data_IF_391677942684
#
_entry.id   IF_391677942684
#
_cell.length_a   1.000
_cell.length_b   1.000
_cell.length_c   1.000
_cell.angle_alpha   90.00
_cell.angle_beta   90.00
_cell.angle_gamma   90.00
#
_symmetry.space_group_name_H-M   'P 1'
#
loop_
_entity.id
_entity.type
_entity.pdbx_description
1 polymer ?
#
# COMPACT_ATOMS: atom_id res chain seq x y z
N UNK A 1 6.05 25.09 -33.84
CA UNK A 1 7.34 25.20 -32.91
C UNK A 1 7.28 24.24 -32.00
N UNK A 2 7.65 23.45 -31.94
CA UNK A 2 7.24 22.24 -30.39
C UNK A 2 8.14 22.97 -29.73
N UNK A 3 8.19 23.47 -28.87
CA UNK A 3 9.44 23.84 -27.11
C UNK A 3 10.19 22.47 -27.28
N UNK A 4 11.66 22.58 -27.23
CA UNK A 4 12.27 21.60 -26.04
C UNK A 4 11.43 21.29 -24.98
N UNK A 5 11.00 20.26 -24.89
CA UNK A 5 11.32 19.37 -24.08
C UNK A 5 12.35 18.64 -23.44
N UNK A 6 13.35 19.46 -23.16
CA UNK A 6 14.30 18.79 -22.53
C UNK A 6 14.40 17.62 -21.72
N UNK A 7 14.51 16.39 -22.55
CA UNK A 7 14.55 14.94 -22.14
C UNK A 7 15.92 15.12 -21.01
N UNK A 8 15.77 15.42 -20.19
CA UNK A 8 16.34 14.98 -18.87
C UNK A 8 16.78 14.12 -19.07
N UNK A 9 17.94 13.19 -19.65
CA UNK A 9 18.46 12.24 -18.99
C UNK A 9 18.69 12.02 -17.77
N UNK A 10 18.11 11.64 -17.15
CA UNK A 10 18.25 10.98 -15.65
C UNK A 10 18.72 9.72 -15.90
N UNK A 11 20.27 10.38 -16.00
CA UNK A 11 21.30 9.14 -16.28
C UNK A 11 20.91 8.34 -14.79
N UNK A 12 20.57 6.78 -15.22
CA UNK A 12 20.42 5.79 -14.68
C UNK A 12 21.38 5.50 -13.46
N UNK A 13 21.17 5.99 -12.22
CA UNK A 13 22.20 5.93 -11.21
C UNK A 13 22.63 4.76 -10.88
N UNK A 14 22.54 3.43 -11.19
CA UNK A 14 23.27 2.35 -11.21
C UNK A 14 23.45 1.72 -12.81
N UNK A 15 23.86 2.65 -13.93
CA UNK A 15 23.73 2.56 -14.68
C UNK A 15 25.38 1.39 -15.27
N UNK A 16 26.39 1.80 -14.22
CA UNK A 16 27.26 1.68 -13.76
C UNK A 16 27.38 0.12 -12.92
N UNK A 17 26.70 0.02 -12.17
CA UNK A 17 26.15 -1.45 -11.51
C UNK A 17 25.82 -2.04 -12.53
N UNK A 18 24.80 -1.92 -13.56
CA UNK A 18 24.45 -2.57 -13.95
C UNK A 18 25.60 -3.28 -15.33
N UNK A 19 26.31 -2.73 -15.95
CA UNK A 19 27.22 -2.52 -16.67
C UNK A 19 28.35 -3.60 -15.94
N UNK A 20 28.82 -3.66 -15.04
CA UNK A 20 29.05 -4.66 -14.35
C UNK A 20 28.83 -5.87 -14.08
N UNK A 21 27.17 -6.34 -14.00
CA UNK A 21 26.81 -7.37 -13.79
C UNK A 21 26.06 -8.08 -14.63
N UNK A 22 25.99 -7.52 -15.78
CA UNK A 22 25.21 -8.10 -17.19
C UNK A 22 26.20 -9.00 -18.12
N UNK A 23 27.44 -8.89 -17.70
CA UNK A 23 28.57 -9.96 -18.29
C UNK A 23 29.02 -11.06 -17.25
N UNK A 24 28.03 -10.93 -16.44
CA UNK A 24 28.80 -11.81 -15.11
C UNK A 24 28.38 -13.45 -16.06
N UNK A 25 28.98 -14.49 -15.41
CA UNK A 25 29.36 -15.91 -16.28
C UNK A 25 27.85 -16.57 -15.45
N UNK A 26 27.74 -16.45 -14.34
CA UNK A 26 26.68 -17.20 -13.41
C UNK A 26 24.80 -16.67 -14.53
N UNK A 27 25.29 -15.99 -15.08
CA UNK A 27 23.93 -15.62 -16.11
C UNK A 27 23.89 -16.48 -17.27
N UNK A 28 25.15 -16.88 -17.86
CA UNK A 28 25.18 -17.71 -19.12
C UNK A 28 25.13 -18.96 -19.02
N UNK A 29 25.59 -19.57 -17.47
CA UNK A 29 25.78 -21.13 -17.55
C UNK A 29 24.13 -21.66 -17.79
N UNK A 30 23.36 -20.98 -17.40
CA UNK A 30 22.01 -22.11 -17.72
C UNK A 30 21.25 -21.87 -19.09
N UNK A 31 21.57 -21.40 -19.75
CA UNK A 31 21.61 -21.69 -21.52
C UNK A 31 22.08 -22.67 -22.29
N UNK A 32 22.96 -23.32 -21.76
CA UNK A 32 23.98 -23.89 -22.46
C UNK A 32 23.60 -25.53 -22.22
N UNK A 33 22.16 -25.89 -21.46
CA UNK A 33 21.90 -27.13 -21.39
C UNK A 33 20.87 -28.05 -21.62
N UNK A 34 20.78 -27.20 -22.52
CA UNK A 34 19.25 -27.31 -24.08
C UNK A 34 19.79 -28.65 -24.84
N UNK A 35 20.11 -29.34 -24.92
CA UNK A 35 19.52 -30.64 -26.22
C UNK A 35 18.25 -31.06 -26.10
N UNK A 36 17.79 -31.06 -27.22
CA UNK A 36 16.48 -32.39 -27.36
C UNK A 36 16.70 -33.21 -27.95
N UNK A 37 15.89 -33.95 -27.40
CA UNK A 37 14.44 -34.60 -28.28
C UNK A 37 14.88 -36.17 -27.07
N UNK A 38 13.06 -36.64 -27.26
CA UNK A 38 12.45 -38.05 -27.47
C UNK A 38 12.39 -38.55 -26.45
N UNK A 39 11.26 -39.95 -25.94
CA UNK A 39 10.23 -39.61 -26.37
C UNK A 39 9.03 -41.08 -25.64
N UNK A 40 7.86 -40.49 -26.29
CA UNK A 40 7.23 -41.40 -25.33
C UNK A 40 7.21 -43.04 -25.60
N UNK A 41 6.42 -43.85 -24.85
CA UNK A 41 5.59 -44.72 -24.97
C UNK A 41 5.82 -45.82 -24.43
N UNK A 42 4.71 -46.26 -23.02
CA UNK A 42 3.76 -47.53 -22.97
C UNK A 42 4.92 -48.62 -23.25
N UNK A 43 4.95 -49.69 -22.02
CA UNK A 43 4.78 -51.17 -21.58
C UNK A 43 4.54 -52.37 -22.64
N UNK A 44 5.15 -53.57 -21.86
CA UNK A 44 5.06 -54.70 -21.74
C UNK A 44 5.71 -55.79 -22.84
N UNK A 45 5.96 -56.96 -22.51
CA UNK A 45 6.92 -57.99 -22.37
C UNK A 45 7.23 -59.19 -23.08
N UNK A 46 8.12 -60.10 -22.40
CA UNK A 46 8.33 -61.68 -22.42
C UNK A 46 9.79 -62.47 -22.75
N UNK A 47 9.89 -63.42 -22.55
CA UNK A 47 11.07 -64.14 -21.64
C UNK A 47 11.87 -64.78 -22.90
N UNK A 48 13.23 -65.27 -23.03
CA UNK A 48 13.43 -66.59 -23.32
C UNK A 48 14.90 -66.93 -23.40
N UNK A 49 14.96 -68.03 -22.58
CA UNK A 49 15.98 -68.65 -22.05
C UNK A 49 17.15 -68.49 -23.43
N UNK A 50 18.57 -68.54 -22.91
CA UNK A 50 19.53 -69.86 -23.29
C UNK A 50 20.95 -69.95 -22.22
N UNK A 51 21.26 -70.92 -21.86
CA UNK A 51 22.58 -71.63 -21.10
C UNK A 51 24.05 -71.28 -21.43
N UNK A 52 24.59 -71.85 -20.62
CA UNK A 52 26.37 -71.43 -19.91
C UNK A 52 27.41 -72.39 -20.45
N UNK A 53 28.34 -71.63 -21.27
CA UNK A 53 29.86 -72.06 -20.65
C UNK A 53 31.28 -71.22 -20.86
N UNK A 54 31.88 -70.91 -20.00
CA UNK A 54 33.21 -71.02 -19.72
C UNK A 54 34.05 -69.99 -20.57
N UNK A 55 35.31 -69.45 -20.63
CA UNK A 55 35.78 -69.24 -19.29
C UNK A 55 36.89 -68.06 -19.54
N UNK A 56 37.57 -67.78 -17.82
CA UNK A 56 38.83 -67.27 -17.87
C UNK A 56 38.74 -65.35 -17.28
N UNK A 57 38.70 -65.08 -16.42
CA UNK A 57 39.64 -63.89 -16.13
C UNK A 57 39.84 -62.27 -16.82
N UNK A 58 39.51 -61.72 -16.09
CA UNK A 58 40.11 -60.76 -14.84
C UNK A 58 39.06 -59.55 -15.02
N UNK A 59 39.06 -58.95 -13.75
CA UNK A 59 39.01 -57.81 -12.97
C UNK A 59 37.87 -56.76 -14.06
N UNK A 60 36.49 -56.57 -12.77
CA UNK A 60 35.70 -55.81 -12.97
C UNK A 60 35.23 -55.22 -11.70
N UNK A 61 35.86 -54.05 -11.68
CA UNK A 61 36.26 -53.07 -9.65
C UNK A 61 34.52 -52.61 -10.52
N UNK A 62 34.01 -52.96 -9.55
CA UNK A 62 32.34 -52.37 -9.32
C UNK A 62 32.29 -50.95 -8.61
N UNK A 63 32.66 -49.96 -9.43
CA UNK A 63 32.52 -48.36 -8.06
C UNK A 63 31.28 -48.33 -8.47
N UNK A 64 30.79 -48.84 -6.72
CA UNK A 64 29.63 -48.98 -6.49
C UNK A 64 29.10 -47.52 -6.23
N UNK A 65 27.99 -46.63 -6.65
CA UNK A 65 27.71 -45.21 -6.98
C UNK A 65 27.18 -44.34 -5.46
N UNK A 66 27.81 -43.94 -4.76
CA UNK A 66 27.92 -43.52 -3.31
C UNK A 66 26.17 -43.34 -3.23
N UNK A 67 26.28 -43.60 -1.97
CA UNK A 67 24.42 -44.19 -1.46
C UNK A 67 24.42 -42.47 -1.18
N UNK A 68 22.98 -42.39 -1.45
CA UNK A 68 22.33 -41.00 -1.58
C UNK A 68 21.81 -40.50 -0.60
N UNK A 69 21.71 -38.93 0.17
CA UNK A 69 21.69 -38.20 0.81
C UNK A 69 20.04 -38.22 1.31
N UNK A 70 19.09 -39.25 1.32
CA UNK A 70 18.21 -39.65 1.49
C UNK A 70 17.62 -39.94 2.87
N UNK A 71 18.31 -40.27 3.92
CA UNK A 71 18.14 -40.23 5.32
C UNK A 71 18.51 -38.66 5.79
N UNK A 72 19.50 -38.28 5.31
CA UNK A 72 20.41 -36.66 6.05
C UNK A 72 19.05 -35.82 5.64
N UNK A 73 18.38 -35.99 4.93
CA UNK A 73 17.50 -34.56 4.14
C UNK A 73 15.89 -35.22 5.13
N UNK A 74 15.54 -36.49 5.97
CA UNK A 74 14.41 -36.49 6.74
C UNK A 74 15.27 -36.17 7.65
N UNK A 75 16.20 -36.38 7.98
CA UNK A 75 16.17 -36.23 9.93
C UNK A 75 16.18 -34.40 9.87
N UNK A 76 16.72 -33.75 8.63
CA UNK A 76 16.48 -32.49 8.47
C UNK A 76 14.78 -31.91 8.72
N UNK A 77 14.16 -32.66 8.72
CA UNK A 77 12.27 -32.59 8.69
C UNK A 77 12.35 -32.68 10.21
N UNK A 78 12.60 -33.18 10.84
CA UNK A 78 12.30 -33.77 12.24
C UNK A 78 12.80 -32.71 13.69
N UNK A 79 13.94 -31.96 13.45
CA UNK A 79 14.40 -30.75 14.19
C UNK A 79 13.87 -29.37 13.96
N UNK A 80 12.65 -28.77 13.31
CA UNK A 80 11.87 -27.98 13.29
C UNK A 80 10.99 -27.43 13.99
N UNK A 81 11.42 -27.66 15.52
CA UNK A 81 10.28 -27.20 16.62
C UNK A 81 12.10 -26.72 17.52
N UNK A 82 12.69 -26.18 17.30
CA UNK A 82 12.87 -24.86 17.71
C UNK A 82 12.23 -23.75 18.65
N UNK A 83 11.30 -24.21 19.20
CA UNK A 83 10.86 -22.66 19.87
C UNK A 83 11.35 -21.73 20.68
N UNK A 84 12.68 -22.06 21.35
CA UNK A 84 13.47 -20.92 21.64
C UNK A 84 14.18 -19.92 20.41
N UNK A 85 13.62 -20.37 19.55
CA UNK A 85 14.40 -19.04 18.17
C UNK A 85 13.44 -18.06 17.74
N UNK A 86 12.23 -18.81 18.03
CA UNK A 86 10.75 -17.90 17.83
C UNK A 86 10.05 -16.51 18.28
N UNK A 87 10.56 -17.07 19.77
CA UNK A 87 9.91 -16.03 20.30
C UNK A 87 10.53 -14.69 20.24
N UNK A 88 12.01 -14.34 19.43
CA UNK A 88 12.56 -12.78 19.46
C UNK A 88 11.76 -12.65 18.21
N UNK A 89 12.35 -13.27 17.33
CA UNK A 89 11.44 -13.15 15.68
C UNK A 89 9.51 -12.78 16.00
N UNK A 90 9.02 -13.44 16.73
CA UNK A 90 7.77 -12.34 17.31
C UNK A 90 7.68 -11.41 17.95
N UNK A 91 8.32 -11.22 18.68
CA UNK A 91 8.13 -9.92 19.38
C UNK A 91 8.68 -8.63 18.31
N UNK A 92 10.14 -9.10 17.67
CA UNK A 92 9.68 -7.87 16.65
C UNK A 92 8.65 -7.63 15.79
N UNK A 93 8.18 -8.51 15.21
CA UNK A 93 7.38 -8.33 14.18
C UNK A 93 6.10 -7.95 14.56
N UNK A 94 5.46 -8.28 16.26
CA UNK A 94 4.94 -6.95 16.95
C UNK A 94 5.07 -5.78 17.05
N UNK A 95 6.08 -5.58 17.11
CA UNK A 95 6.84 -3.85 17.97
C UNK A 95 6.62 -3.52 16.70
N UNK A 96 6.97 -3.80 15.56
CA UNK A 96 6.77 -3.08 14.08
C UNK A 96 5.34 -3.45 13.54
N UNK A 97 4.40 -4.33 14.12
CA UNK A 97 2.83 -3.88 13.62
C UNK A 97 2.63 -2.87 14.63
N UNK A 98 2.84 -2.72 15.56
CA UNK A 98 2.52 -1.89 16.96
C UNK A 98 2.82 -0.37 16.21
N UNK A 99 4.31 -0.33 15.96
CA UNK A 99 4.58 0.93 15.37
C UNK A 99 4.00 1.66 14.20
N UNK A 100 3.53 0.64 13.07
CA UNK A 100 2.66 0.56 11.69
C UNK A 100 1.41 1.24 12.29
N UNK A 101 0.87 0.69 13.53
CA UNK A 101 -0.36 1.14 13.66
C UNK A 101 -0.31 2.13 14.51
N UNK A 102 0.52 2.63 15.42
CA UNK A 102 0.73 4.37 15.97
C UNK A 102 1.31 4.88 14.58
N UNK A 103 1.83 4.63 13.57
CA UNK A 103 2.07 5.97 12.27
C UNK A 103 0.43 5.98 11.78
N UNK A 104 0.07 4.63 11.26
CA UNK A 104 -1.36 5.08 10.83
C UNK A 104 -2.50 6.23 11.43
N UNK A 105 -2.44 5.99 12.86
CA UNK A 105 -3.20 6.78 13.70
C UNK A 105 -2.98 8.39 13.95
N UNK A 106 -1.45 8.43 14.06
CA UNK A 106 -0.91 9.59 13.85
C UNK A 106 -1.05 10.70 12.50
N UNK A 107 -1.48 9.42 11.31
CA UNK A 107 -1.12 10.18 10.23
C UNK A 107 -2.63 10.66 10.01
N UNK A 108 -3.45 9.64 10.29
CA UNK A 108 -5.40 10.25 10.53
C UNK A 108 -5.50 11.07 11.32
N UNK A 109 -4.82 10.68 12.54
CA UNK A 109 -5.00 12.58 13.52
C UNK A 109 -4.50 13.56 12.18
N UNK A 110 -3.27 13.59 11.95
CA UNK A 110 -2.87 14.54 10.51
C UNK A 110 -3.53 14.96 9.66
N UNK A 111 -4.29 14.01 8.72
CA UNK A 111 -5.34 14.20 7.86
C UNK A 111 -6.39 15.16 8.26
N UNK A 112 -7.15 14.77 9.73
CA UNK A 112 -8.25 15.43 9.79
C UNK A 112 -8.11 16.87 10.49
N UNK A 113 -6.64 17.11 11.58
CA UNK A 113 -6.12 18.27 11.42
C UNK A 113 -6.59 19.26 10.29
N UNK A 114 -5.74 18.49 9.37
CA UNK A 114 -5.66 19.17 7.83
C UNK A 114 -6.96 19.67 7.10
N UNK A 115 -7.65 18.73 7.13
CA UNK A 115 -8.82 18.58 6.60
C UNK A 115 -10.00 19.96 7.50
N UNK A 116 -10.08 19.64 8.65
CA UNK A 116 -10.17 20.51 9.60
C UNK A 116 -10.18 22.31 9.36
N UNK A 117 -8.64 22.31 9.01
CA UNK A 117 -8.11 24.01 9.08
C UNK A 117 -8.37 24.30 7.66
N UNK A 118 -8.36 22.96 6.62
CA UNK A 118 -9.11 23.81 5.33
C UNK A 118 -10.32 23.98 5.26
N UNK A 119 -11.37 23.28 5.91
CA UNK A 119 -12.72 23.65 6.22
C UNK A 119 -13.16 25.06 6.57
N UNK A 120 -12.28 25.38 7.79
CA UNK A 120 -12.04 26.78 8.38
C UNK A 120 -11.67 27.69 7.58
N UNK A 121 -10.73 27.40 6.83
CA UNK A 121 -10.07 28.62 6.24
C UNK A 121 -11.05 28.76 5.19
N UNK A 122 -11.51 27.51 4.10
CA UNK A 122 -12.66 28.01 3.26
C UNK A 122 -13.74 28.86 3.55
N UNK A 123 -14.50 28.53 5.01
CA UNK A 123 -15.07 29.20 5.93
C UNK A 123 -14.98 30.61 6.04
N UNK A 124 -14.11 31.21 6.65
CA UNK A 124 -13.26 32.30 6.92
C UNK A 124 -13.41 33.45 5.59
N UNK A 125 -13.04 32.56 4.19
CA UNK A 125 -13.13 33.37 3.04
C UNK A 125 -14.31 33.53 2.48
N UNK A 126 -15.15 32.57 2.79
CA UNK A 126 -16.56 33.10 2.23
C UNK A 126 -17.01 34.03 3.10
N UNK A 127 -16.94 34.04 4.63
CA UNK A 127 -17.26 35.43 5.59
C UNK A 127 -16.90 36.45 4.68
N UNK A 128 -16.02 36.26 4.18
CA UNK A 128 -14.69 37.63 4.55
C UNK A 128 -15.62 38.07 3.11
N UNK A 129 -16.15 37.37 1.61
CA UNK A 129 -16.48 37.50 0.51
C UNK A 129 -18.02 38.30 0.96
N UNK A 130 -18.61 38.05 1.76
CA UNK A 130 -19.91 38.17 2.16
C UNK A 130 -20.02 38.99 2.70
N UNK A 131 -19.03 39.68 3.92
CA UNK A 131 -19.24 40.68 4.57
C UNK A 131 -18.20 42.16 3.58
N UNK A 132 -17.54 41.51 2.13
CA UNK A 132 -17.16 42.57 1.47
C UNK A 132 -18.36 42.70 0.52
N UNK A 133 -19.83 42.27 0.02
CA UNK A 133 -20.76 42.31 -0.82
C UNK A 133 -21.41 42.97 0.02
N UNK A 134 -21.66 42.76 1.28
CA UNK A 134 -22.58 43.57 2.13
C UNK A 134 -22.43 44.94 2.30
N UNK A 135 -20.65 45.11 2.23
CA UNK A 135 -20.03 46.74 2.45
C UNK A 135 -20.16 47.12 1.07
N UNK A 136 -20.33 46.48 -0.19
CA UNK A 136 -20.19 47.18 -1.88
C UNK A 136 -20.81 48.23 -1.82
N UNK A 137 -20.95 49.58 -2.09
CA UNK A 137 -21.56 50.70 -2.68
C UNK A 137 -22.22 50.31 -4.55
N UNK A 138 -23.30 50.58 -4.20
CA UNK A 138 -23.76 50.45 -5.66
C UNK A 138 -24.11 51.51 -6.35
N UNK A 139 -24.25 52.50 -5.66
CA UNK A 139 -24.71 54.05 -6.44
C UNK A 139 -23.89 54.01 -7.52
N UNK A 140 -22.41 53.87 -7.75
CA UNK A 140 -21.75 54.18 -9.15
C UNK A 140 -22.13 53.05 -9.80
N UNK A 141 -23.03 52.43 -9.55
CA UNK A 141 -22.65 50.98 -10.79
C UNK A 141 -23.96 51.17 -11.54
N UNK A 142 -24.02 50.31 -12.81
CA UNK A 142 -25.11 50.04 -13.54
C UNK A 142 -26.73 49.59 -12.95
N UNK A 143 -27.43 49.90 -13.67
CA UNK A 143 -28.86 49.50 -12.79
C UNK A 143 -28.80 48.17 -12.81
N UNK A 144 -28.39 46.86 -13.83
CA UNK A 144 -27.99 45.43 -13.68
C UNK A 144 -27.57 44.91 -12.73
N UNK A 145 -26.00 45.54 -12.64
CA UNK A 145 -24.82 45.44 -11.79
C UNK A 145 -25.82 45.80 -10.29
N UNK A 146 -26.02 46.99 -9.38
CA UNK A 146 -26.77 47.17 -8.33
C UNK A 146 -28.02 46.23 -8.04
N UNK A 147 -28.81 46.05 -9.23
CA UNK A 147 -29.69 44.78 -8.49
C UNK A 147 -28.96 43.55 -8.39
N UNK A 148 -27.91 42.96 -9.11
CA UNK A 148 -27.75 41.47 -9.13
C UNK A 148 -26.77 42.16 -7.64
N UNK A 149 -26.35 42.81 -6.78
CA UNK A 149 -25.53 43.26 -5.68
C UNK A 149 -26.44 43.25 -4.60
N UNK A 150 -27.51 43.80 -4.83
CA UNK A 150 -28.67 44.08 -3.70
C UNK A 150 -29.39 42.51 -3.50
N UNK A 151 -30.00 41.96 -4.17
CA UNK A 151 -30.26 40.41 -4.76
C UNK A 151 -29.02 39.92 -3.74
N UNK A 152 -28.18 39.79 -3.75
CA UNK A 152 -27.31 38.76 -3.26
C UNK A 152 -26.75 39.08 -1.51
N UNK A 153 -26.84 40.59 -1.16
CA UNK A 153 -27.21 40.79 -0.17
C UNK A 153 -28.47 40.46 0.41
N UNK A 154 -29.53 40.72 -0.19
CA UNK A 154 -30.33 40.00 1.14
C UNK A 154 -30.60 38.25 1.02
N UNK A 155 -29.88 37.95 -0.02
CA UNK A 155 -29.76 36.23 0.32
C UNK A 155 -28.97 35.98 1.56
N UNK A 156 -27.47 36.79 1.74
CA UNK A 156 -26.16 36.75 3.10
C UNK A 156 -26.88 36.97 4.04
N UNK A 157 -28.15 38.17 4.15
CA UNK A 157 -29.16 38.78 5.08
C UNK A 157 -29.75 37.61 6.04
N UNK A 158 -30.78 36.47 4.89
CA UNK A 158 -31.77 35.61 4.77
C UNK A 158 -30.80 34.63 5.18
N UNK A 159 -29.44 34.21 4.73
CA UNK A 159 -28.97 32.91 5.25
C UNK A 159 -28.48 33.19 6.73
N UNK A 160 -27.77 34.25 7.16
CA UNK A 160 -27.67 34.67 8.59
C UNK A 160 -28.57 34.95 9.53
N UNK A 161 -29.94 35.07 9.10
CA UNK A 161 -30.80 35.23 10.10
C UNK A 161 -31.35 33.68 10.35
N UNK A 162 -31.38 32.58 9.09
CA UNK A 162 -31.54 31.74 9.46
C UNK A 162 -30.90 30.28 10.14
N UNK A 163 -29.33 31.37 10.10
CA UNK A 163 -28.52 29.90 10.89
C UNK A 163 -28.63 30.80 12.48
N UNK A 164 -28.29 31.78 12.43
CA UNK A 164 -29.04 32.20 13.98
C UNK A 164 -30.29 31.97 14.62
N UNK A 165 -30.92 32.17 13.66
CA UNK A 165 -31.62 31.08 14.18
C UNK A 165 -32.29 29.89 14.68
N UNK A 166 -31.63 28.83 13.95
CA UNK A 166 -31.03 27.60 14.01
C UNK A 166 -30.37 27.60 15.46
N UNK A 167 -29.28 28.17 15.40
CA UNK A 167 -28.00 28.15 16.56
C UNK A 167 -28.99 28.31 17.96
N UNK A 168 -30.05 29.08 17.89
CA UNK A 168 -31.02 29.33 19.58
C UNK A 168 -31.44 28.64 19.72
N UNK A 169 -31.95 27.58 18.46
CA UNK A 169 -32.62 26.69 18.60
C UNK A 169 -32.03 25.33 19.64
N UNK A 170 -31.01 25.30 18.61
CA UNK A 170 -29.58 24.19 19.59
C UNK A 170 -29.37 24.70 20.85
N UNK A 171 -29.20 26.13 20.79
CA UNK A 171 -29.17 26.46 21.96
C UNK A 171 -30.16 25.93 23.34
N UNK A 172 -31.33 26.62 22.94
CA UNK A 172 -32.70 26.31 23.34
C UNK A 172 -32.68 24.40 24.32
N UNK A 173 -32.71 23.57 23.38
CA UNK A 173 -32.71 22.24 23.24
C UNK A 173 -31.30 21.87 24.22
N UNK A 174 -30.50 21.84 24.33
CA UNK A 174 -28.81 21.95 24.94
C UNK A 174 -28.92 22.34 26.18
N UNK A 175 -30.13 23.14 26.78
CA UNK A 175 -30.21 23.93 28.16
C UNK A 175 -31.33 23.25 28.48
N UNK A 176 -32.48 22.90 27.58
CA UNK A 176 -33.62 21.84 28.43
C UNK A 176 -33.09 20.57 28.35
N UNK A 177 -32.10 19.95 28.04
CA UNK A 177 -31.78 18.50 28.14
C UNK A 177 -30.61 18.79 29.98
N UNK A 178 -29.99 20.12 29.84
CA UNK A 178 -29.36 20.46 31.31
C UNK A 178 -30.19 20.46 32.27
N UNK A 179 -31.37 20.81 32.00
CA UNK A 179 -32.44 21.51 32.99
C UNK A 179 -33.15 20.03 33.38
N UNK A 180 -33.12 19.23 32.68
CA UNK A 180 -34.11 18.02 32.75
C UNK A 180 -32.96 17.12 33.67
N UNK A 181 -31.95 17.05 33.41
CA UNK A 181 -31.20 16.38 34.09
C UNK A 181 -30.45 16.73 35.97
N UNK A 182 -30.69 18.03 35.76
CA UNK A 182 -30.93 18.45 37.17
C UNK A 182 -31.92 18.14 38.04
N UNK A 183 -32.96 18.54 37.39
CA UNK A 183 -34.72 18.28 38.04
C UNK A 183 -34.98 17.07 38.60
N UNK A 184 -34.26 15.50 37.94
CA UNK A 184 -34.25 14.10 38.87
C UNK A 184 -33.00 14.39 40.29
N UNK A 185 -32.42 14.87 41.06
CA UNK A 185 -31.59 15.17 41.92
C UNK A 185 -32.31 15.83 43.22
N UNK A 186 -33.33 15.63 42.89
CA UNK A 186 -34.24 15.95 44.51
C UNK A 186 -34.98 14.58 44.99
#
# INVERSE_FOLDING_TARGET
>A
MYQDLDVKHFAFQFEHCWDVLKHQPKWFQECEKKKPKRGRTVATPLAELVNPQEDVADDIIQVERPIGNKIAKEQRKKSKTNDHASAPIVQVLNELKEDKKVANEKKLQMLQISYGFQAEKLKMEQLKEEARIMMLDTSGMPPIQQEYIHQRQMEIDDANMCMNARMLLHYEDLMLMYYDQNAYVI
#
